data_IF_876683430105
#
_entry.id   IF_876683430105
#
_cell.length_a   1.000
_cell.length_b   1.000
_cell.length_c   1.000
_cell.angle_alpha   90.00
_cell.angle_beta   90.00
_cell.angle_gamma   90.00
#
_symmetry.space_group_name_H-M   'P 1'
#
loop_
_entity.id
_entity.type
_entity.pdbx_description
1 polymer ?
#
# COMPACT_ATOMS: atom_id res chain seq x y z
N UNK A 1 7.49 9.63 -1.60
CA UNK A 1 8.07 8.30 -1.70
C UNK A 1 9.64 8.04 -2.24
N UNK A 2 9.74 8.21 -3.22
CA UNK A 2 11.27 7.66 -3.64
C UNK A 2 12.11 8.60 -2.53
N UNK A 3 11.90 9.88 -2.17
CA UNK A 3 12.88 11.23 -1.55
C UNK A 3 12.80 10.16 0.13
N UNK A 4 11.47 9.76 0.65
CA UNK A 4 11.45 9.42 1.90
C UNK A 4 12.18 7.83 2.61
N UNK A 5 12.13 7.16 1.10
CA UNK A 5 12.57 5.66 1.26
C UNK A 5 14.31 6.07 1.78
N UNK A 6 14.89 6.82 0.38
CA UNK A 6 16.23 7.69 0.28
C UNK A 6 16.80 7.88 1.54
N UNK A 7 15.77 8.84 2.11
CA UNK A 7 15.90 9.30 3.82
C UNK A 7 15.94 8.61 4.74
N UNK A 8 15.35 6.84 4.44
CA UNK A 8 15.32 5.97 5.11
C UNK A 8 16.45 5.11 4.95
N UNK A 9 17.29 5.25 3.86
CA UNK A 9 18.60 4.98 4.08
C UNK A 9 17.90 3.47 2.80
N UNK A 10 16.88 3.43 2.04
CA UNK A 10 16.91 2.51 1.10
C UNK A 10 17.39 2.68 -0.22
N UNK A 11 17.57 2.06 -1.33
CA UNK A 11 17.63 2.01 -2.15
C UNK A 11 15.90 1.89 -3.04
N UNK A 12 16.47 2.96 -4.35
CA UNK A 12 14.82 2.51 -4.64
C UNK A 12 15.13 2.78 -6.52
N UNK A 13 14.79 1.33 -7.27
CA UNK A 13 14.94 1.66 -8.18
C UNK A 13 13.13 1.41 -9.12
N UNK A 14 13.25 1.80 -10.50
CA UNK A 14 11.81 1.26 -11.15
C UNK A 14 11.88 -0.49 -11.27
N UNK A 15 10.97 -1.13 -11.56
CA UNK A 15 10.54 -2.39 -11.25
C UNK A 15 10.35 -2.62 -13.10
N UNK A 16 11.85 -3.12 -13.82
CA UNK A 16 11.36 -3.83 -15.06
C UNK A 16 10.45 -4.49 -15.18
N UNK A 17 9.69 -4.58 -16.62
CA UNK A 17 8.61 -5.79 -16.88
C UNK A 17 9.73 -6.85 -17.58
N UNK A 18 9.06 -8.30 -17.51
CA UNK A 18 9.98 -9.02 -17.95
C UNK A 18 8.88 -10.01 -19.36
N UNK A 19 9.52 -9.97 -20.50
CA UNK A 19 8.72 -11.25 -21.22
C UNK A 19 9.58 -12.48 -21.50
N UNK A 20 8.80 -13.74 -21.19
CA UNK A 20 9.99 -14.95 -21.70
C UNK A 20 11.26 -14.99 -20.62
N UNK A 21 11.03 -14.37 -19.39
CA UNK A 21 11.94 -14.50 -18.34
C UNK A 21 13.26 -13.48 -19.26
N UNK A 22 12.98 -12.75 -20.17
CA UNK A 22 14.03 -11.60 -20.55
C UNK A 22 13.21 -9.98 -20.23
N UNK A 23 14.55 -9.05 -19.54
CA UNK A 23 13.63 -7.53 -19.11
C UNK A 23 13.56 -6.81 -20.36
N UNK A 24 12.18 -6.50 -20.44
CA UNK A 24 11.88 -5.66 -21.77
C UNK A 24 12.60 -4.35 -21.14
N UNK A 25 12.63 -3.27 -22.29
CA UNK A 25 12.94 -1.65 -21.88
C UNK A 25 11.69 -1.20 -21.15
N UNK A 26 10.75 -1.85 -20.90
CA UNK A 26 9.22 -1.30 -20.53
C UNK A 26 9.74 -1.43 -19.32
N UNK A 27 8.84 0.10 -18.02
CA UNK A 27 8.98 -0.19 -16.74
C UNK A 27 7.55 -0.37 -15.86
N UNK A 28 7.32 -0.88 -15.10
CA UNK A 28 6.22 -1.71 -14.45
C UNK A 28 5.68 -0.65 -13.80
N UNK A 29 4.46 -0.14 -14.60
CA UNK A 29 3.67 1.24 -13.71
C UNK A 29 3.26 0.46 -12.20
N UNK A 30 3.13 1.49 -11.52
CA UNK A 30 3.16 1.08 -10.13
C UNK A 30 3.72 0.23 -9.37
N UNK A 31 4.27 -0.45 -9.97
CA UNK A 31 5.90 -1.02 -9.19
C UNK A 31 7.17 -0.55 -8.63
N UNK A 32 7.70 -0.66 -7.52
CA UNK A 32 9.39 -0.31 -7.16
C UNK A 32 10.11 -1.34 -6.92
N UNK A 33 10.94 -1.42 -6.82
CA UNK A 33 12.45 -1.83 -6.52
C UNK A 33 13.11 -1.38 -5.72
N UNK A 34 12.52 -1.30 -4.49
CA UNK A 34 13.07 -0.95 -2.71
C UNK A 34 14.04 -1.85 -1.93
N UNK A 35 15.03 -1.53 -1.81
CA UNK A 35 16.19 -2.45 -1.30
C UNK A 35 15.95 -4.16 -2.14
N UNK A 36 15.82 -4.08 -3.67
CA UNK A 36 15.68 -5.25 -4.09
C UNK A 36 14.36 -5.82 -4.21
N UNK A 37 13.37 -5.85 -3.09
CA UNK A 37 11.87 -5.89 -2.81
C UNK A 37 11.27 -5.10 -3.67
N UNK A 38 10.04 -6.25 -4.60
CA UNK A 38 9.10 -5.47 -5.17
C UNK A 38 8.12 -4.95 -4.42
N UNK A 39 7.95 -3.88 -4.52
CA UNK A 39 6.87 -3.20 -3.29
C UNK A 39 5.59 -2.43 -4.82
N UNK A 40 4.21 -3.21 -4.57
CA UNK A 40 3.42 -2.44 -5.53
C UNK A 40 2.95 -1.08 -4.44
N UNK A 41 2.79 0.03 -5.89
CA UNK A 41 2.36 0.88 -5.28
C UNK A 41 1.36 1.85 -5.48
N UNK A 42 0.36 1.63 -4.76
CA UNK A 42 -0.94 2.75 -4.62
C UNK A 42 -1.10 4.10 -4.28
N UNK A 43 -1.86 4.61 -4.68
CA UNK A 43 -1.80 5.65 -4.58
C UNK A 43 -3.58 6.57 -4.35
N UNK A 44 -4.09 7.18 -3.34
CA UNK A 44 -5.42 7.37 -3.30
C UNK A 44 -5.63 9.04 -3.04
N UNK A 45 -5.78 10.04 -3.88
CA UNK A 45 -6.24 11.51 -3.79
C UNK A 45 -7.35 11.76 -3.62
N UNK A 46 -8.29 10.78 -3.17
CA UNK A 46 -10.07 10.82 -2.78
C UNK A 46 -10.25 10.37 -1.73
N UNK A 47 -10.24 11.44 -0.66
CA UNK A 47 -11.27 10.60 0.60
C UNK A 47 -12.29 10.37 0.16
N UNK A 48 -12.80 9.32 0.56
CA UNK A 48 -14.48 8.85 1.17
C UNK A 48 -15.29 10.17 2.69
N UNK A 49 -15.65 10.85 2.07
CA UNK A 49 -16.26 11.58 3.20
C UNK A 49 -17.15 10.88 4.26
N UNK A 50 -17.29 11.29 4.97
CA UNK A 50 -18.48 10.91 6.26
C UNK A 50 -19.90 11.13 5.47
N UNK A 51 -20.32 9.75 5.61
CA UNK A 51 -21.63 9.32 4.94
C UNK A 51 -22.63 9.61 7.07
N UNK A 52 -24.28 9.31 7.06
CA UNK A 52 -24.91 9.45 7.94
C UNK A 52 -24.28 8.21 9.19
N UNK A 53 -23.80 6.92 8.94
CA UNK A 53 -23.27 6.65 9.48
C UNK A 53 -21.52 5.57 9.65
N UNK A 54 -21.16 6.84 9.12
CA UNK A 54 -19.47 7.05 9.62
C UNK A 54 -18.89 8.08 9.53
N UNK A 55 -18.90 8.92 10.43
CA UNK A 55 -18.35 10.02 10.52
C UNK A 55 -16.94 10.26 10.13
N UNK A 56 -16.20 9.40 9.43
CA UNK A 56 -14.59 9.40 9.54
C UNK A 56 -14.66 9.64 7.52
N UNK A 57 -13.59 10.66 7.76
CA UNK A 57 -12.65 10.20 7.00
C UNK A 57 -11.70 8.99 6.22
N UNK A 58 -11.98 8.44 5.16
CA UNK A 58 -10.94 7.57 4.79
C UNK A 58 -10.33 7.71 3.40
N UNK A 59 -8.91 7.47 3.51
CA UNK A 59 -8.45 7.13 1.80
C UNK A 59 -8.82 5.89 1.55
N UNK A 60 -9.54 5.64 0.57
CA UNK A 60 -9.47 4.29 -0.32
C UNK A 60 -8.51 3.86 -1.54
N UNK A 61 -8.03 3.03 -1.24
CA UNK A 61 -7.10 2.32 -2.04
C UNK A 61 -7.78 0.99 -3.04
N UNK A 62 -8.00 0.85 -4.36
CA UNK A 62 -8.52 -0.31 -4.98
C UNK A 62 -7.06 -0.80 -5.00
N UNK A 63 -6.91 -2.46 -4.60
CA UNK A 63 -5.75 -3.04 -4.70
C UNK A 63 -6.00 -3.91 -5.64
N UNK A 64 -5.57 -4.16 -6.70
CA UNK A 64 -5.27 -5.54 -7.35
C UNK A 64 -4.92 -6.85 -6.65
N UNK A 65 -5.55 -7.70 -6.09
CA UNK A 65 -4.96 -8.77 -5.38
C UNK A 65 -3.78 -9.56 -6.10
N UNK A 66 -4.01 -10.12 -7.53
CA UNK A 66 -2.81 -10.80 -8.33
C UNK A 66 -1.38 -9.75 -8.06
N UNK A 67 -1.75 -8.84 -8.32
CA UNK A 67 -0.36 -7.98 -8.02
C UNK A 67 0.17 -7.55 -6.68
N UNK A 68 -0.53 -7.81 -6.04
CA UNK A 68 -0.14 -7.64 -4.74
C UNK A 68 0.66 -9.07 -3.85
N UNK A 69 0.01 -10.13 -4.32
CA UNK A 69 0.04 -11.44 -4.20
C UNK A 69 2.26 -11.83 -4.66
N UNK A 70 2.28 -10.92 -5.39
CA UNK A 70 3.31 -10.87 -5.97
C UNK A 70 4.86 -10.00 -5.72
N UNK A 71 3.63 -8.93 -4.62
CA UNK A 71 4.68 -8.09 -4.52
C UNK A 71 5.38 -8.58 -3.12
N UNK A 72 6.72 -7.95 -2.58
CA UNK A 72 6.64 -8.43 -1.03
C UNK A 72 6.16 -7.90 -0.16
N UNK A 73 5.70 -6.50 -0.68
CA UNK A 73 4.78 -5.38 0.24
C UNK A 73 4.23 -4.22 -0.74
N UNK A 74 3.41 -3.70 0.13
CA UNK A 74 2.37 -3.22 -0.76
C UNK A 74 2.76 -1.72 -0.11
N UNK A 75 3.19 -0.32 -0.86
CA UNK A 75 2.80 1.05 -0.45
C UNK A 75 2.00 1.60 -0.63
N UNK A 76 1.05 2.26 -0.07
CA UNK A 76 0.08 2.79 0.05
C UNK A 76 0.26 4.53 0.60
N UNK A 77 -0.50 5.28 -0.57
CA UNK A 77 0.42 7.00 -0.24
C UNK A 77 -0.90 7.27 -0.38
N UNK A 78 -1.68 8.18 0.68
CA UNK A 78 -2.67 9.22 0.81
C UNK A 78 -1.98 10.44 0.59
N UNK A 79 -2.70 11.22 -0.30
CA UNK A 79 -2.47 12.54 -0.26
C UNK A 79 -3.50 13.26 -0.94
N UNK A 80 -4.73 13.26 0.00
CA UNK A 80 -6.50 13.70 0.28
C UNK A 80 -6.24 15.36 0.85
N UNK A 81 -6.66 16.08 -0.37
CA UNK A 81 -6.66 17.27 0.28
C UNK A 81 -7.16 17.62 1.41
N UNK A 82 -7.00 18.21 2.26
CA UNK A 82 -7.23 19.10 3.93
C UNK A 82 -6.91 18.11 4.87
N UNK A 83 -6.23 17.25 3.97
CA UNK A 83 -5.58 16.10 5.25
C UNK A 83 -4.36 15.39 4.99
N UNK A 84 -3.57 15.55 6.03
CA UNK A 84 -2.10 15.22 6.06
C UNK A 84 -1.63 14.15 4.93
N UNK A 85 -0.45 14.06 4.67
CA UNK A 85 0.25 12.90 3.84
C UNK A 85 0.81 11.95 4.47
N UNK A 86 0.40 10.59 4.35
CA UNK A 86 0.57 9.45 4.81
C UNK A 86 1.14 8.69 4.15
N UNK A 87 2.08 8.08 4.36
CA UNK A 87 2.78 6.89 3.70
C UNK A 87 2.82 5.79 4.53
N UNK A 88 2.05 4.25 4.15
CA UNK A 88 2.39 3.13 4.81
C UNK A 88 3.10 2.03 3.73
N UNK A 89 3.39 0.70 4.80
CA UNK A 89 4.79 0.06 4.16
C UNK A 89 4.39 -1.14 4.90
N UNK A 90 3.43 -1.98 3.62
CA UNK A 90 2.61 -3.14 4.57
C UNK A 90 3.26 -4.04 4.03
N UNK A 91 3.58 -5.43 4.55
CA UNK A 91 4.45 -6.06 4.25
C UNK A 91 2.97 -7.25 3.52
N UNK A 92 3.08 -8.14 2.47
CA UNK A 92 2.36 -8.79 1.79
C UNK A 92 2.09 -9.91 2.78
N UNK A 93 2.45 -10.42 3.54
CA UNK A 93 1.98 -11.59 4.79
C UNK A 93 1.00 -11.06 5.30
N UNK A 94 0.96 -9.69 5.80
CA UNK A 94 -0.30 -9.10 6.57
C UNK A 94 -1.00 -8.71 5.77
N UNK A 95 -1.07 -8.21 4.57
CA UNK A 95 -2.31 -8.80 3.29
C UNK A 95 -3.03 -9.59 2.98
N UNK A 96 -2.15 -10.93 3.19
CA UNK A 96 -3.08 -11.88 2.79
C UNK A 96 -3.85 -12.60 3.14
N UNK A 97 -4.39 -12.33 4.67
CA UNK A 97 -5.53 -12.60 5.06
C UNK A 97 -6.49 -11.83 4.43
N UNK A 98 -6.72 -10.30 3.86
CA UNK A 98 -7.36 -9.90 3.18
C UNK A 98 -7.33 -9.87 1.87
N UNK A 99 -6.50 -10.13 1.11
CA UNK A 99 -6.35 -10.62 -0.35
C UNK A 99 -6.71 -11.89 -0.49
N UNK A 100 -6.81 -13.19 -0.01
CA UNK A 100 -6.94 -14.16 0.00
C UNK A 100 -8.82 -15.04 -0.05
N UNK A 101 -9.67 -13.55 0.97
CA UNK A 101 -10.95 -13.76 0.91
C UNK A 101 -11.71 -13.84 -0.60
N UNK A 102 -12.54 -15.19 -1.05
CA UNK A 102 -12.94 -15.63 -1.85
C UNK A 102 -14.09 -14.12 -1.96
N UNK A 103 -13.82 -13.67 -3.28
CA UNK A 103 -15.08 -12.55 -3.12
C UNK A 103 -15.95 -12.99 -4.80
N UNK A 104 -16.74 -13.43 -4.65
CA UNK A 104 -17.51 -14.00 -6.14
C UNK A 104 -17.73 -12.95 -6.92
N UNK A 105 -17.24 -11.44 -6.90
CA UNK A 105 -17.51 -10.98 -8.36
C UNK A 105 -16.54 -9.71 -7.81
N UNK A 106 -15.41 -9.87 -7.25
CA UNK A 106 -14.51 -8.36 -7.31
C UNK A 106 -12.81 -8.82 -7.72
N UNK A 107 -12.52 -8.05 -8.72
CA UNK A 107 -11.36 -7.91 -9.25
C UNK A 107 -10.35 -6.56 -8.49
N UNK A 108 -11.04 -6.64 -7.56
CA UNK A 108 -9.94 -5.52 -6.56
C UNK A 108 -10.96 -5.19 -5.29
N UNK A 109 -9.82 -5.67 -4.35
CA UNK A 109 -10.15 -5.36 -3.07
C UNK A 109 -9.92 -3.66 -2.85
N UNK A 110 -10.89 -3.27 -2.04
CA UNK A 110 -10.76 -1.62 -1.41
C UNK A 110 -10.68 -2.20 -0.10
N UNK A 111 -9.53 -1.39 0.32
CA UNK A 111 -8.81 -0.83 1.59
C UNK A 111 -9.01 0.58 1.99
N UNK A 112 -9.66 0.75 2.69
CA UNK A 112 -9.97 1.89 3.76
C UNK A 112 -8.87 2.60 4.67
N UNK A 113 -8.12 3.46 4.80
CA UNK A 113 -7.31 4.31 5.44
C UNK A 113 -7.89 5.38 6.31
N UNK A 114 -7.85 5.20 7.61
CA UNK A 114 -8.25 6.32 8.16
C UNK A 114 -7.49 7.99 7.80
N UNK A 115 -7.94 8.71 7.56
CA UNK A 115 -6.99 9.96 7.14
C UNK A 115 -6.88 10.67 8.68
N UNK A 116 -6.82 10.10 9.80
CA UNK A 116 -6.13 10.54 11.12
C UNK A 116 -5.97 9.09 12.00
N UNK A 117 -5.03 9.46 12.72
CA UNK A 117 -4.92 8.35 13.75
C UNK A 117 -6.08 8.41 14.71
N UNK A 118 -6.56 7.30 15.21
CA UNK A 118 -7.57 7.25 15.96
C UNK A 118 -7.43 6.58 17.63
N UNK A 119 -8.09 6.32 18.36
CA UNK A 119 -8.05 5.71 19.57
C UNK A 119 -8.50 3.91 18.84
N UNK A 120 -7.58 3.24 19.40
CA UNK A 120 -7.78 1.77 19.46
C UNK A 120 -9.20 1.06 19.56
N UNK A 121 -9.67 1.82 20.20
CA UNK A 121 -11.46 1.13 20.95
C UNK A 121 -12.54 1.47 19.73
N UNK A 122 -12.64 2.45 18.80
CA UNK A 122 -13.69 3.79 18.15
C UNK A 122 -13.82 2.77 16.55
N UNK A 123 -13.16 1.70 16.37
CA UNK A 123 -13.59 1.11 14.89
C UNK A 123 -13.26 -0.33 14.62
N UNK A 124 -14.45 -1.17 14.56
CA UNK A 124 -14.11 -2.53 14.22
C UNK A 124 -14.60 -2.74 12.92
N UNK A 125 -14.11 -2.71 11.98
CA UNK A 125 -14.11 -3.61 10.21
C UNK A 125 -12.50 -3.60 10.62
N UNK A 126 -11.75 -4.94 9.32
CA UNK A 126 -10.88 -5.23 9.99
C UNK A 126 -9.89 -4.91 10.43
N UNK A 127 -9.11 -5.20 11.35
CA UNK A 127 -8.47 -5.11 12.64
C UNK A 127 -6.85 -5.07 11.50
N UNK A 128 -6.63 -4.15 10.78
CA UNK A 128 -5.38 -3.74 10.93
C UNK A 128 -4.72 -2.32 11.03
N UNK A 129 -3.91 -2.44 12.50
CA UNK A 129 -3.30 -1.33 12.98
C UNK A 129 -2.49 -0.66 11.95
N UNK A 130 -2.71 0.00 10.72
CA UNK A 130 -2.01 0.22 9.80
C UNK A 130 -0.96 1.85 10.00
N UNK A 131 -1.25 2.41 11.19
CA UNK A 131 -0.07 3.69 12.03
C UNK A 131 0.85 2.39 12.38
N UNK A 132 1.02 1.37 12.45
CA UNK A 132 2.45 0.66 12.61
C UNK A 132 3.06 0.33 11.74
N UNK A 133 2.80 0.66 10.63
CA UNK A 133 3.22 0.70 9.14
C UNK A 133 3.53 1.90 8.74
N UNK A 134 3.09 3.19 9.33
CA UNK A 134 3.49 4.46 8.95
C UNK A 134 5.26 4.56 8.76
N UNK A 135 5.59 4.88 8.00
CA UNK A 135 6.90 4.75 7.65
C UNK A 135 8.24 3.42 8.23
N UNK A 136 7.01 2.15 7.61
CA UNK A 136 7.79 1.03 7.94
C UNK A 136 8.66 0.44 6.93
N UNK A 137 9.37 1.37 6.73
CA UNK A 137 10.79 0.94 5.86
C UNK A 137 11.36 -0.04 5.73
N UNK A 138 12.22 -0.16 7.26
CA UNK A 138 12.47 -0.95 8.41
C UNK A 138 11.72 -2.66 7.70
N UNK A 139 11.04 -2.62 7.75
CA UNK A 139 10.56 -3.95 7.15
C UNK A 139 10.90 -4.74 5.56
N UNK A 140 11.58 -3.51 4.76
CA UNK A 140 12.27 -4.01 3.58
C UNK A 140 13.63 -3.71 3.96
N UNK A 141 14.10 -4.45 4.37
CA UNK A 141 15.82 -4.36 4.54
C UNK A 141 16.84 -5.03 3.25
N UNK A 142 17.85 -4.61 3.51
CA UNK A 142 18.78 -4.65 2.22
C UNK A 142 18.99 -6.16 1.95
N UNK A 143 18.93 -6.99 1.14
CA UNK A 143 19.47 -8.10 0.48
C UNK A 143 20.63 -8.32 0.31
N UNK A 144 21.56 -8.72 0.78
CA UNK A 144 23.20 -8.80 1.11
C UNK A 144 23.84 -9.56 0.26
#
# INVERSE_FOLDING_TARGET
MAEKARAAGCTVEAARCFKDGKPTGRIEKHTLLVNGHRCAVHHSFSGVKPSAHCMRAYARFNINPKKAQVADAVILHSAVAGFDEHLFVIPREILRPILEIPRKRQERVALFLPTKQLPVYRNNRPRIDWWRYAEGWHLLPLLW
#
